data_IF_394333621313
#
_entry.id   IF_394333621313
#
_cell.length_a   1.000
_cell.length_b   1.000
_cell.length_c   1.000
_cell.angle_alpha   90.00
_cell.angle_beta   90.00
_cell.angle_gamma   90.00
#
_symmetry.space_group_name_H-M   'P 1'
#
loop_
_entity.id
_entity.type
_entity.pdbx_description
1 polymer ?
#
# COMPACT_ATOMS: atom_id res chain seq x y z
N UNK A 1 9.77 25.17 -5.00
CA UNK A 1 8.54 24.37 -4.63
C UNK A 1 8.00 23.55 -5.59
N UNK A 2 7.49 22.28 -4.27
CA UNK A 2 7.15 20.94 -5.71
C UNK A 2 5.84 20.76 -5.09
N UNK A 3 4.84 20.63 -6.02
CA UNK A 3 2.98 20.07 -5.58
C UNK A 3 2.98 19.25 -5.57
N UNK A 4 2.56 18.66 -4.37
CA UNK A 4 2.45 16.85 -4.16
C UNK A 4 0.97 16.94 -4.07
N UNK A 5 0.19 16.13 -4.81
CA UNK A 5 -0.72 15.45 -4.05
C UNK A 5 -0.51 13.97 -3.24
N UNK A 6 -2.09 13.43 -2.75
CA UNK A 6 -1.98 12.59 -1.64
C UNK A 6 -3.21 12.32 -1.83
N UNK A 7 -4.03 11.25 -2.30
CA UNK A 7 -5.17 10.62 -2.06
C UNK A 7 -5.60 9.89 -0.44
N UNK A 8 -6.87 9.62 -0.31
CA UNK A 8 -7.12 8.41 0.65
C UNK A 8 -6.12 8.95 2.25
N UNK A 9 -6.49 10.22 2.85
CA UNK A 9 -5.86 11.19 3.59
C UNK A 9 -6.60 10.51 5.15
N UNK A 10 -7.63 10.18 4.79
CA UNK A 10 -8.31 9.43 6.06
C UNK A 10 -7.85 7.97 6.53
N UNK A 11 -7.64 7.63 5.62
CA UNK A 11 -6.56 5.66 5.92
C UNK A 11 -5.34 6.24 6.24
N UNK A 12 -4.67 5.27 7.17
CA UNK A 12 -2.91 5.11 7.40
C UNK A 12 -1.97 4.98 6.60
N UNK A 13 -2.38 4.31 5.12
CA UNK A 13 -1.65 4.77 3.96
C UNK A 13 -1.63 5.84 3.56
N UNK A 14 -2.34 7.14 3.62
CA UNK A 14 -2.46 8.24 3.10
C UNK A 14 -1.68 9.23 3.71
N UNK A 15 -2.39 8.73 5.83
CA UNK A 15 -1.42 9.44 6.58
C UNK A 15 -0.13 9.34 6.40
N UNK A 16 0.22 7.96 6.11
CA UNK A 16 1.63 7.42 6.14
C UNK A 16 2.69 8.74 5.54
N UNK A 17 2.18 8.58 4.44
CA UNK A 17 2.84 9.37 2.75
C UNK A 17 2.63 10.85 3.19
N UNK A 18 1.92 11.47 4.01
CA UNK A 18 2.02 12.95 4.42
C UNK A 18 3.08 13.20 5.61
N UNK A 19 2.97 11.99 5.95
CA UNK A 19 4.49 11.83 7.71
C UNK A 19 5.94 11.80 7.02
N UNK A 20 5.72 10.70 5.50
CA UNK A 20 6.74 10.83 4.68
C UNK A 20 7.27 12.28 3.92
N UNK A 21 6.22 12.60 3.66
CA UNK A 21 6.48 14.40 2.99
C UNK A 21 7.10 15.24 4.09
N UNK A 22 6.24 15.56 5.35
CA UNK A 22 6.27 16.39 6.40
C UNK A 22 8.07 16.12 6.62
N UNK A 23 8.83 15.27 6.69
CA UNK A 23 10.04 14.53 7.27
C UNK A 23 11.28 15.09 6.33
N UNK A 24 10.78 15.27 5.37
CA UNK A 24 11.12 15.36 3.96
C UNK A 24 11.83 17.05 3.87
N UNK A 25 13.15 16.71 3.56
CA UNK A 25 14.17 18.17 3.31
C UNK A 25 13.73 18.75 1.96
N UNK A 26 12.97 18.56 0.99
CA UNK A 26 12.47 19.21 0.14
C UNK A 26 11.06 20.50 0.27
N UNK A 27 11.32 21.21 -0.46
CA UNK A 27 10.33 22.10 -0.25
C UNK A 27 8.63 21.79 -1.09
N UNK A 28 8.38 21.32 -0.40
CA UNK A 28 6.84 20.80 -0.40
C UNK A 28 5.75 22.04 -0.25
N UNK A 29 4.77 21.81 -1.38
CA UNK A 29 3.36 22.22 -1.16
C UNK A 29 2.26 20.62 -1.07
N UNK A 30 1.91 19.98 -0.19
CA UNK A 30 0.96 18.87 0.30
C UNK A 30 -0.41 18.78 -0.18
N UNK A 31 -1.22 18.91 -1.43
CA UNK A 31 -2.65 18.79 -1.77
C UNK A 31 -3.14 17.24 -1.27
N UNK A 32 -3.85 17.79 -0.05
CA UNK A 32 -4.83 16.56 0.37
C UNK A 32 -6.23 15.95 -0.37
N UNK A 33 -6.49 14.80 -0.73
CA UNK A 33 -7.69 14.95 -1.00
C UNK A 33 -8.42 13.10 -0.76
N UNK A 34 -9.59 13.56 -0.49
CA UNK A 34 -10.60 12.42 0.04
C UNK A 34 -11.86 12.50 -0.39
N UNK A 35 -12.87 11.37 -0.60
CA UNK A 35 -14.38 11.22 -0.56
C UNK A 35 -15.05 11.47 0.38
N UNK A 36 -14.48 12.10 1.37
CA UNK A 36 -15.45 12.03 3.12
C UNK A 36 -14.69 12.86 3.39
N UNK A 37 -16.05 13.76 3.82
CA UNK A 37 -15.73 15.26 4.65
C UNK A 37 -15.31 14.90 6.22
N UNK A 38 -15.18 13.51 6.65
CA UNK A 38 -15.41 12.76 7.93
C UNK A 38 -13.89 12.67 8.33
N UNK A 39 -12.95 13.12 7.34
CA UNK A 39 -11.48 12.63 7.19
C UNK A 39 -10.66 13.67 7.48
N UNK A 40 -10.14 13.07 9.02
CA UNK A 40 -9.71 13.99 10.33
C UNK A 40 -8.56 14.62 9.73
N UNK A 41 -7.79 14.41 8.76
CA UNK A 41 -6.43 15.02 8.15
C UNK A 41 -6.90 16.20 7.24
N UNK A 42 -8.13 16.22 6.92
CA UNK A 42 -8.64 17.73 5.60
C UNK A 42 -9.29 18.76 6.49
N UNK A 43 -8.71 18.83 7.99
CA UNK A 43 -8.81 19.48 8.89
C UNK A 43 -7.23 20.53 9.47
N UNK A 44 -6.25 19.43 9.06
CA UNK A 44 -4.99 19.88 9.51
C UNK A 44 -4.53 20.94 8.62
N UNK A 45 -5.08 21.55 7.72
CA UNK A 45 -4.55 23.10 6.65
C UNK A 45 -5.45 23.12 5.42
N UNK A 46 -4.96 24.10 4.96
CA UNK A 46 -5.93 24.88 3.79
C UNK A 46 -5.95 24.15 2.47
N UNK A 47 -4.67 22.76 2.43
CA UNK A 47 -5.06 22.34 1.20
C UNK A 47 -5.31 20.88 0.78
N UNK A 48 -6.02 20.98 1.13
CA UNK A 48 -7.27 19.99 1.53
C UNK A 48 -8.69 19.93 0.77
N UNK A 49 -9.27 19.13 -0.07
CA UNK A 49 -10.28 18.79 -0.92
C UNK A 49 -10.91 17.97 -1.09
N UNK A 50 -12.62 17.77 -1.44
CA UNK A 50 -12.95 16.53 -1.58
C UNK A 50 -13.46 16.41 -2.81
N UNK A 51 -12.85 15.07 -2.91
CA UNK A 51 -12.57 14.28 -4.63
C UNK A 51 -14.59 13.93 -4.88
N UNK A 52 -14.30 13.29 -5.60
CA UNK A 52 -15.50 12.42 -6.47
C UNK A 52 -15.29 11.09 -5.71
N UNK A 53 -16.24 9.89 -5.51
CA UNK A 53 -15.64 8.76 -5.05
C UNK A 53 -14.95 8.02 -6.40
N UNK A 54 -14.60 7.03 -5.87
CA UNK A 54 -14.03 5.80 -7.46
C UNK A 54 -15.06 5.30 -8.24
N UNK A 55 -16.55 5.54 -7.60
CA UNK A 55 -17.28 4.78 -8.84
C UNK A 55 -18.10 6.24 -9.54
N UNK A 56 -17.99 7.67 -9.67
CA UNK A 56 -18.17 8.56 -10.24
C UNK A 56 -17.13 8.79 -10.91
N UNK A 57 -17.44 10.23 -11.92
CA UNK A 57 -16.36 10.74 -12.79
C UNK A 57 -14.87 11.14 -12.31
N UNK A 58 -14.08 9.58 -11.60
CA UNK A 58 -12.70 10.02 -11.02
C UNK A 58 -11.85 10.74 -11.63
N UNK A 59 -11.64 10.38 -12.73
CA UNK A 59 -10.50 10.42 -13.67
C UNK A 59 -10.36 11.86 -14.20
N UNK A 60 -11.42 12.16 -14.72
CA UNK A 60 -11.91 13.51 -15.08
C UNK A 60 -11.68 14.66 -13.97
N UNK A 61 -12.47 14.13 -12.95
CA UNK A 61 -12.25 15.11 -11.99
C UNK A 61 -10.48 15.29 -11.22
N UNK A 62 -9.72 14.51 -11.30
CA UNK A 62 -8.19 13.71 -11.47
C UNK A 62 -7.45 15.29 -12.12
N UNK A 63 -7.84 14.93 -13.29
CA UNK A 63 -7.48 15.68 -14.45
C UNK A 63 -7.32 16.78 -14.39
N UNK A 64 -8.43 17.34 -13.91
CA UNK A 64 -8.43 18.77 -14.03
C UNK A 64 -8.00 19.09 -12.30
N UNK A 65 -8.21 18.63 -11.53
CA UNK A 65 -7.71 18.79 -10.32
C UNK A 65 -6.31 18.84 -10.18
N UNK A 66 -5.69 18.00 -11.09
CA UNK A 66 -3.90 17.85 -11.27
C UNK A 66 -3.68 19.78 -12.07
N UNK A 67 -4.25 19.90 -13.08
CA UNK A 67 -3.86 20.68 -13.94
C UNK A 67 -4.08 22.25 -13.25
N UNK A 68 -5.25 21.99 -12.24
CA UNK A 68 -5.75 23.58 -11.68
C UNK A 68 -4.70 24.00 -10.71
N UNK A 69 -3.88 22.91 -9.94
CA UNK A 69 -3.26 22.92 -8.92
C UNK A 69 -1.83 22.72 -9.08
N UNK A 70 -1.48 22.57 -10.33
CA UNK A 70 -0.50 22.31 -11.07
C UNK A 70 0.71 21.24 -10.33
N UNK A 71 0.13 20.03 -10.18
CA UNK A 71 0.57 18.98 -9.46
C UNK A 71 1.47 18.23 -10.24
N UNK A 72 2.78 17.98 -9.44
CA UNK A 72 4.23 17.53 -9.96
C UNK A 72 4.06 16.22 -9.80
N UNK A 73 3.57 15.50 -9.01
CA UNK A 73 3.59 13.90 -8.61
C UNK A 73 2.16 14.10 -8.06
N UNK A 74 1.40 13.10 -8.32
CA UNK A 74 0.37 12.36 -7.44
C UNK A 74 0.54 11.09 -6.67
N UNK A 75 0.12 10.75 -5.31
CA UNK A 75 0.41 9.98 -4.77
C UNK A 75 -1.10 8.99 -4.30
N UNK A 76 -1.62 7.83 -5.59
CA UNK A 76 -2.64 7.08 -4.95
C UNK A 76 -2.46 6.12 -3.38
N UNK A 77 -3.61 6.50 -2.49
CA UNK A 77 -3.21 5.59 -1.48
C UNK A 77 -4.81 4.16 -1.05
N UNK A 78 -5.65 4.38 -2.06
CA UNK A 78 -6.89 3.57 -1.51
C UNK A 78 -6.59 2.46 -2.27
N UNK A 79 -6.79 1.32 -1.95
CA UNK A 79 -6.40 0.11 -2.29
C UNK A 79 -7.76 -0.10 -3.60
N UNK A 80 -8.63 0.25 -3.43
CA UNK A 80 -9.42 0.62 -5.06
C UNK A 80 -8.88 1.52 -5.94
N UNK A 81 -8.87 2.42 -6.10
CA UNK A 81 -8.67 3.37 -6.99
C UNK A 81 -6.97 3.33 -7.51
N UNK A 82 -5.76 2.35 -6.86
CA UNK A 82 -4.67 1.81 -7.30
C UNK A 82 -5.18 1.27 -8.93
N UNK A 83 -5.89 0.29 -8.84
CA UNK A 83 -6.26 -0.57 -10.10
C UNK A 83 -6.65 0.06 -11.34
N UNK A 84 -7.70 1.38 -10.81
CA UNK A 84 -8.18 2.02 -11.90
C UNK A 84 -6.89 3.48 -12.26
N UNK A 85 -6.39 3.70 -11.59
CA UNK A 85 -5.52 4.67 -11.73
C UNK A 85 -3.98 4.50 -12.39
N UNK A 86 -3.62 3.15 -12.25
CA UNK A 86 -3.05 2.31 -12.91
C UNK A 86 -3.29 2.30 -14.47
N UNK A 87 -4.75 1.97 -14.61
CA UNK A 87 -5.40 1.69 -16.18
C UNK A 87 -5.18 2.82 -16.73
N UNK A 88 -5.30 4.06 -16.50
CA UNK A 88 -5.70 5.13 -16.65
C UNK A 88 -4.72 6.28 -16.86
N UNK A 89 -3.22 5.78 -15.81
CA UNK A 89 -2.32 6.49 -15.70
C UNK A 89 -1.81 6.99 -17.23
N UNK A 90 -1.53 5.85 -18.13
CA UNK A 90 -1.12 7.28 -20.00
C UNK A 90 -2.33 8.33 -20.10
N UNK A 91 -3.51 7.93 -20.05
CA UNK A 91 -4.82 8.80 -20.26
C UNK A 91 -4.62 10.08 -19.17
N UNK A 92 -4.27 9.98 -17.57
CA UNK A 92 -3.25 11.03 -16.71
C UNK A 92 -2.43 11.86 -17.27
N UNK A 93 -1.46 11.18 -17.49
CA UNK A 93 -0.11 11.70 -18.36
C UNK A 93 0.22 12.29 -19.47
N UNK A 94 -0.86 11.98 -20.33
CA UNK A 94 -1.10 12.70 -21.81
C UNK A 94 -1.44 13.91 -21.77
N UNK A 95 -2.18 14.40 -20.64
CA UNK A 95 -3.77 15.43 -20.15
C UNK A 95 -2.70 16.49 -19.45
N UNK A 96 -1.85 15.67 -18.52
CA UNK A 96 -1.31 16.47 -17.28
C UNK A 96 0.50 16.70 -17.59
N UNK A 97 1.08 17.33 -16.58
CA UNK A 97 2.72 17.07 -16.60
C UNK A 97 2.88 16.26 -15.39
N UNK A 98 2.11 15.57 -14.63
CA UNK A 98 2.19 15.32 -13.37
C UNK A 98 2.88 13.50 -13.69
N UNK A 99 3.48 13.37 -12.70
CA UNK A 99 3.75 12.19 -12.40
C UNK A 99 3.17 11.42 -11.56
N UNK A 100 2.48 10.08 -12.01
CA UNK A 100 1.42 9.42 -11.27
C UNK A 100 2.19 7.80 -10.63
N UNK A 101 2.59 8.19 -9.23
CA UNK A 101 2.98 7.00 -8.65
C UNK A 101 2.70 5.87 -8.02
N UNK A 102 2.54 4.95 -9.82
CA UNK A 102 1.85 3.37 -9.82
C UNK A 102 2.69 2.75 -10.25
N UNK A 103 2.79 1.28 -10.31
CA UNK A 103 3.05 0.60 -11.45
C UNK A 103 2.10 0.44 -13.01
N UNK A 104 2.55 -0.71 -13.71
CA UNK A 104 1.81 -1.03 -14.88
C UNK A 104 0.72 -1.94 -14.08
N UNK A 105 -0.84 -1.71 -14.75
CA UNK A 105 -1.69 -2.13 -14.42
C UNK A 105 -1.95 -4.10 -14.35
N UNK A 106 -1.08 -4.58 -14.94
CA UNK A 106 -1.02 -5.95 -14.95
C UNK A 106 0.16 -6.24 -13.75
N UNK A 107 0.94 -5.89 -13.80
CA UNK A 107 1.36 -5.70 -12.29
C UNK A 107 0.96 -5.71 -10.62
N UNK A 108 -0.47 -4.54 -11.03
CA UNK A 108 -1.01 -4.03 -9.86
C UNK A 108 -2.19 -5.53 -9.73
N UNK A 109 -2.86 -5.68 -10.68
CA UNK A 109 -3.69 -7.14 -10.52
C UNK A 109 -2.76 -8.77 -10.02
N UNK A 110 -1.73 -8.77 -10.29
CA UNK A 110 -1.01 -9.74 -9.63
C UNK A 110 -0.68 -9.84 -8.09
N UNK A 111 -0.47 -8.48 -7.69
CA UNK A 111 -0.60 -7.97 -6.15
C UNK A 111 -1.73 -8.11 -5.70
N UNK A 112 -3.08 -7.79 -6.70
CA UNK A 112 -4.25 -7.19 -5.77
C UNK A 112 -4.71 -8.61 -5.48
N UNK A 113 -5.00 -9.44 -6.30
CA UNK A 113 -5.21 -10.97 -6.33
C UNK A 113 -4.42 -12.12 -5.92
N UNK A 114 -4.43 -12.49 -4.57
CA UNK A 114 -3.95 -13.30 -3.54
C UNK A 114 -3.54 -14.79 -4.47
N UNK A 115 -4.44 -15.09 -5.36
CA UNK A 115 -4.52 -16.44 -6.16
C UNK A 115 -3.25 -16.02 -6.97
N UNK A 116 -3.26 -14.64 -7.81
CA UNK A 116 -2.56 -14.95 -8.93
C UNK A 116 -1.19 -14.54 -8.38
N UNK A 117 -1.28 -13.77 -7.47
CA UNK A 117 -0.01 -13.74 -6.18
C UNK A 117 0.77 -14.95 -6.07
N UNK A 118 0.24 -16.17 -5.45
CA UNK A 118 0.75 -17.21 -5.41
C UNK A 118 0.85 -17.97 -6.44
N UNK A 119 0.37 -18.09 -7.38
CA UNK A 119 0.28 -18.42 -9.26
C UNK A 119 2.03 -17.91 -9.17
N UNK A 120 2.29 -16.58 -9.35
CA UNK A 120 3.50 -15.95 -10.13
C UNK A 120 4.42 -15.80 -8.71
N UNK A 121 4.56 -16.36 -7.46
CA UNK A 121 5.57 -16.48 -6.79
C UNK A 121 6.16 -18.29 -7.15
N UNK A 122 5.34 -19.30 -7.32
CA UNK A 122 4.98 -20.62 -7.74
C UNK A 122 6.08 -20.59 -9.01
N UNK A 123 5.44 -19.96 -10.10
CA UNK A 123 6.27 -19.50 -11.79
C UNK A 123 7.77 -19.23 -11.29
N UNK A 124 8.18 -18.33 -10.31
CA UNK A 124 9.32 -18.34 -9.82
C UNK A 124 10.25 -19.19 -9.18
N UNK A 125 9.77 -19.78 -8.64
CA UNK A 125 10.28 -20.95 -7.57
C UNK A 125 10.17 -20.39 -5.91
N UNK A 126 9.75 -19.01 -6.06
CA UNK A 126 9.51 -18.17 -4.64
C UNK A 126 8.88 -19.11 -3.70
N UNK A 127 9.26 -18.96 -2.58
CA UNK A 127 8.47 -19.40 -1.41
C UNK A 127 7.16 -18.73 -1.52
N UNK A 128 5.91 -19.89 -1.05
CA UNK A 128 4.63 -19.10 -0.77
C UNK A 128 3.94 -20.14 -0.42
N UNK A 129 3.16 -19.61 1.04
CA UNK A 129 1.88 -20.95 1.44
C UNK A 129 1.39 -21.36 0.02
N UNK A 130 0.48 -22.82 0.01
CA UNK A 130 0.09 -23.85 -0.78
C UNK A 130 -1.22 -22.49 -0.91
N UNK A 131 -1.94 -22.52 -2.11
CA UNK A 131 -2.64 -21.99 -2.35
C UNK A 131 -3.43 -22.45 -3.34
N UNK A 132 -5.03 -22.75 -3.26
CA UNK A 132 -5.99 -22.68 -4.33
C UNK A 132 -7.23 -22.02 -4.50
N UNK A 133 -8.08 -22.53 -5.52
CA UNK A 133 -9.44 -22.32 -5.72
C UNK A 133 -10.38 -23.53 -4.62
N UNK A 134 -11.46 -22.77 -4.36
CA UNK A 134 -12.09 -24.13 -2.95
C UNK A 134 -12.92 -24.52 -3.94
N UNK A 135 -12.75 -26.04 -4.90
CA UNK A 135 -13.28 -26.48 -5.54
C UNK A 135 -13.84 -27.79 -5.12
N UNK A 136 -13.26 -28.42 -4.19
CA UNK A 136 -13.54 -29.29 -3.38
C UNK A 136 -13.43 -29.06 -1.65
N UNK A 137 -14.12 -29.93 -1.05
CA UNK A 137 -13.60 -30.14 0.59
C UNK A 137 -12.35 -31.23 0.92
N UNK A 138 -12.17 -31.45 -0.03
CA UNK A 138 -11.32 -32.87 -0.19
C UNK A 138 -9.81 -32.14 0.57
N UNK A 139 -10.00 -31.31 1.37
CA UNK A 139 -8.63 -31.15 1.84
C UNK A 139 -7.97 -31.97 2.93
N UNK A 140 -6.92 -32.30 3.03
CA UNK A 140 -6.47 -33.41 4.08
C UNK A 140 -5.13 -32.30 5.08
N UNK A 141 -4.91 -31.22 5.05
CA UNK A 141 -3.82 -30.49 6.08
C UNK A 141 -4.72 -29.65 7.08
N UNK A 142 -4.90 -29.05 8.49
CA UNK A 142 -5.81 -28.15 8.68
C UNK A 142 -4.81 -28.28 10.07
N UNK A 143 -4.85 -26.60 10.69
CA UNK A 143 -5.70 -25.30 9.92
C UNK A 143 -5.20 -24.85 8.84
N UNK A 144 -6.38 -24.21 7.98
CA UNK A 144 -6.45 -23.87 6.65
C UNK A 144 -6.97 -22.34 7.02
N UNK A 145 -6.14 -21.44 5.91
CA UNK A 145 -7.16 -20.12 5.64
C UNK A 145 -7.80 -19.90 4.91
N UNK A 146 -9.39 -19.73 4.73
CA UNK A 146 -10.02 -19.16 3.68
C UNK A 146 -10.31 -17.35 3.51
N UNK A 147 -10.19 -16.76 3.24
CA UNK A 147 -10.45 -15.06 2.40
C UNK A 147 -10.59 -14.96 1.46
N UNK A 148 -11.15 -13.88 1.13
CA UNK A 148 -11.25 -13.37 0.09
C UNK A 148 -9.61 -13.07 -1.26
N UNK A 149 -9.92 -13.41 -2.34
CA UNK A 149 -9.05 -13.25 -3.63
C UNK A 149 -8.64 -11.81 -3.26
N UNK A 150 -9.38 -10.73 -3.60
CA UNK A 150 -9.25 -9.63 -3.76
C UNK A 150 -9.67 -8.35 -2.38
N UNK A 151 -9.04 -7.51 -1.96
CA UNK A 151 -9.51 -6.84 -0.96
C UNK A 151 -8.40 -6.81 0.51
N UNK A 152 -8.58 -5.91 1.06
CA UNK A 152 -7.64 -5.13 2.11
C UNK A 152 -8.12 -5.46 3.45
N UNK A 153 -7.08 -4.88 5.04
CA UNK A 153 -7.44 -4.84 6.01
C UNK A 153 -7.54 -6.20 7.00
N UNK A 154 -7.83 -7.76 6.19
CA UNK A 154 -7.73 -7.91 7.04
C UNK A 154 -8.86 -8.95 7.29
N UNK A 155 -10.02 -8.15 6.23
CA UNK A 155 -11.40 -8.41 6.18
C UNK A 155 -12.00 -9.86 5.71
N UNK A 156 -12.62 -10.79 6.40
CA UNK A 156 -13.32 -11.59 5.48
C UNK A 156 -12.21 -13.18 5.31
N UNK A 157 -11.59 -13.25 6.58
CA UNK A 157 -10.39 -14.20 6.91
C UNK A 157 -11.32 -15.50 7.82
N UNK A 158 -11.14 -16.56 7.86
CA UNK A 158 -11.35 -17.38 7.99
C UNK A 158 -10.80 -18.73 8.74
N UNK A 159 -10.50 -18.90 9.63
CA UNK A 159 -9.28 -19.97 10.13
C UNK A 159 -10.67 -21.23 9.98
N UNK A 160 -9.71 -22.30 9.47
CA UNK A 160 -10.77 -23.76 9.47
C UNK A 160 -10.00 -24.71 9.93
N UNK A 161 -10.83 -25.06 10.56
CA UNK A 161 -10.09 -26.38 10.88
C UNK A 161 -10.67 -28.01 10.76
N UNK A 162 -11.73 -27.97 9.83
CA UNK A 162 -12.77 -29.38 9.71
C UNK A 162 -13.41 -29.15 7.62
N UNK A 163 -13.38 -30.27 6.77
CA UNK A 163 -13.81 -30.23 6.04
C UNK A 163 -15.03 -29.48 5.98
N UNK A 164 -15.72 -29.37 6.90
CA UNK A 164 -17.02 -29.10 7.22
C UNK A 164 -17.68 -27.62 6.90
N UNK A 165 -16.13 -27.13 7.86
CA UNK A 165 -16.40 -25.84 7.41
C UNK A 165 -15.78 -25.48 6.29
N UNK A 166 -15.13 -25.34 5.28
CA UNK A 166 -15.32 -25.56 3.66
C UNK A 166 -16.53 -24.89 3.09
N UNK A 167 -17.28 -26.11 3.65
CA UNK A 167 -18.60 -25.99 3.10
C UNK A 167 -19.33 -24.87 2.24
N UNK A 168 -19.33 -23.58 3.00
CA UNK A 168 -20.18 -22.51 2.80
C UNK A 168 -19.33 -21.63 1.62
N UNK A 169 -18.03 -21.94 1.53
CA UNK A 169 -17.38 -21.47 0.18
C UNK A 169 -16.93 -22.22 -0.83
N UNK A 170 -17.14 -22.98 -1.07
CA UNK A 170 -17.16 -24.40 -2.29
C UNK A 170 -17.82 -23.95 -3.05
N UNK A 171 -16.89 -23.61 -4.36
CA UNK A 171 -17.42 -23.07 -5.77
C UNK A 171 -17.59 -21.34 -6.16
N UNK A 172 -17.15 -21.20 -4.53
CA UNK A 172 -17.08 -19.04 -4.67
C UNK A 172 -15.67 -19.30 -5.16
N UNK A 173 -15.90 -18.80 -6.03
CA UNK A 173 -13.87 -17.63 -7.27
C UNK A 173 -14.32 -16.72 -6.44
N UNK A 174 -14.88 -15.69 -5.09
CA UNK A 174 -14.28 -14.59 -4.97
C UNK A 174 -13.30 -15.05 -3.83
N UNK A 175 -12.91 -16.48 -3.31
CA UNK A 175 -12.68 -16.50 -2.32
C UNK A 175 -11.36 -17.87 -2.61
N UNK A 176 -9.98 -17.73 -2.07
CA UNK A 176 -8.94 -19.14 -1.81
C UNK A 176 -8.57 -19.77 -0.51
N UNK A 177 -8.53 -20.70 -0.35
CA UNK A 177 -8.12 -21.50 0.45
C UNK A 177 -6.51 -21.53 0.25
N UNK A 178 -6.16 -21.57 1.90
CA UNK A 178 -4.37 -21.40 2.13
C UNK A 178 -3.95 -21.71 3.12
N UNK A 179 -2.81 -22.58 3.06
CA UNK A 179 -2.24 -22.99 3.83
C UNK A 179 -1.64 -22.37 5.09
N UNK A 180 -1.93 -22.46 6.30
CA UNK A 180 -1.83 -21.91 7.37
C UNK A 180 -0.43 -21.90 8.18
N UNK A 181 0.00 -20.34 7.80
CA UNK A 181 1.26 -19.92 8.48
C UNK A 181 1.32 -19.93 9.99
N UNK A 182 1.77 -20.54 10.78
CA UNK A 182 2.25 -20.06 12.28
C UNK A 182 2.95 -19.06 12.47
N UNK A 183 3.09 -18.34 13.53
CA UNK A 183 4.15 -17.89 14.12
C UNK A 183 3.69 -16.38 13.82
N UNK A 184 4.95 -15.42 14.38
CA UNK A 184 4.83 -14.17 14.12
C UNK A 184 4.44 -13.38 12.53
N UNK A 185 4.01 -12.56 12.35
CA UNK A 185 3.68 -11.73 11.14
C UNK A 185 4.75 -10.59 11.09
N UNK A 186 4.85 -10.51 9.77
CA UNK A 186 5.93 -9.33 9.56
C UNK A 186 5.48 -8.91 8.12
N UNK A 187 5.44 -7.23 8.17
CA UNK A 187 5.67 -6.29 7.00
C UNK A 187 7.34 -6.00 6.56
N UNK A 188 7.18 -6.39 4.99
CA UNK A 188 8.56 -5.42 4.61
C UNK A 188 8.17 -4.70 3.78
N UNK A 189 8.43 -3.17 3.80
CA UNK A 189 8.36 -2.09 2.52
C UNK A 189 9.86 -2.35 1.82
N UNK A 190 9.58 -2.25 0.25
CA UNK A 190 10.83 -1.76 -0.55
C UNK A 190 10.96 -1.03 -1.14
N UNK A 191 11.90 -0.22 -1.95
CA UNK A 191 11.78 0.72 -2.70
C UNK A 191 13.15 0.56 -3.68
N UNK A 192 12.05 -0.15 -5.13
CA UNK A 192 13.19 -0.22 -6.60
C UNK A 192 12.92 1.02 -7.15
N UNK A 193 14.46 1.80 -7.69
CA UNK A 193 14.89 3.01 -7.82
C UNK A 193 14.57 3.14 -9.61
N UNK A 194 14.59 3.83 -10.35
CA UNK A 194 14.46 4.15 -11.78
C UNK A 194 15.41 3.39 -12.88
N UNK A 195 16.36 3.35 -11.68
CA UNK A 195 17.80 2.09 -12.03
C UNK A 195 18.12 0.82 -12.42
N UNK A 196 16.50 0.53 -11.92
CA UNK A 196 16.03 -1.05 -11.74
C UNK A 196 16.79 -1.76 -10.01
N UNK A 197 17.56 -1.13 -9.03
CA UNK A 197 18.19 -1.41 -8.21
C UNK A 197 17.19 -1.19 -6.86
N UNK A 198 17.42 -2.23 -6.29
CA UNK A 198 17.03 -1.70 -4.21
C UNK A 198 17.77 -0.53 -3.99
N UNK A 199 17.09 0.13 -3.20
CA UNK A 199 17.10 1.41 -2.55
C UNK A 199 17.11 1.11 -0.80
N UNK A 200 16.03 0.60 -0.93
CA UNK A 200 15.95 -0.10 0.47
C UNK A 200 14.70 -0.69 0.75
N UNK A 201 15.49 -1.53 2.02
CA UNK A 201 14.08 -2.72 2.57
C UNK A 201 14.39 -2.47 4.31
N UNK A 202 12.79 -2.46 4.23
CA UNK A 202 12.52 -2.38 5.75
C UNK A 202 11.60 -3.61 6.34
N UNK A 203 12.16 -4.46 7.38
CA UNK A 203 11.38 -5.85 7.75
C UNK A 203 11.08 -5.07 8.92
N UNK A 204 9.58 -5.09 9.15
CA UNK A 204 8.67 -5.09 10.39
C UNK A 204 8.28 -6.10 11.18
N UNK A 205 8.23 -6.34 12.23
CA UNK A 205 7.44 -7.32 13.15
C UNK A 205 6.81 -6.81 13.64
N UNK A 206 5.23 -7.06 13.42
CA UNK A 206 4.41 -6.33 14.05
C UNK A 206 2.96 -7.19 15.30
N UNK A 207 2.15 -6.35 15.38
CA UNK A 207 1.10 -6.72 15.72
C UNK A 207 -0.29 -6.17 15.34
N UNK A 208 -0.94 -6.37 15.31
CA UNK A 208 -2.61 -5.78 14.30
C UNK A 208 -3.41 -5.28 15.46
N UNK A 209 -4.45 -3.89 15.19
CA UNK A 209 -5.45 -3.85 15.76
C UNK A 209 -6.40 -3.80 14.83
N UNK A 210 -7.68 -4.27 14.76
CA UNK A 210 -8.35 -3.87 13.31
C UNK A 210 -7.71 -3.67 12.03
N UNK A 211 -7.09 -4.87 11.34
CA UNK A 211 -6.36 -4.59 10.49
C UNK A 211 -5.35 -3.60 9.95
N UNK A 212 -5.25 -2.95 11.16
CA UNK A 212 -3.94 -1.91 10.80
C UNK A 212 -2.90 -2.34 11.83
N UNK A 213 -1.22 -2.24 11.38
CA UNK A 213 -0.31 -2.16 12.40
C UNK A 213 -0.69 -1.43 13.97
N UNK A 214 -0.66 -1.76 15.14
CA UNK A 214 -1.01 -1.33 16.19
C UNK A 214 0.27 -1.26 16.65
N UNK A 215 1.58 -2.23 17.22
CA UNK A 215 2.19 -2.46 17.69
C UNK A 215 3.82 -2.82 15.97
N UNK A 216 5.06 -2.23 16.19
CA UNK A 216 5.88 -2.82 15.31
C UNK A 216 7.15 -2.57 15.87
N UNK A 217 8.26 -3.64 15.59
CA UNK A 217 9.67 -3.64 15.91
C UNK A 217 10.58 -3.88 14.71
N UNK A 218 11.15 -3.09 14.32
CA UNK A 218 12.43 -3.44 13.14
C UNK A 218 13.48 -4.72 13.72
N UNK A 219 13.08 -5.43 12.40
CA UNK A 219 13.83 -6.45 12.12
C UNK A 219 15.06 -6.55 11.78
N UNK A 220 16.29 -6.58 12.32
CA UNK A 220 17.59 -6.40 11.45
C UNK A 220 18.18 -7.98 11.13
N UNK A 221 17.74 -8.35 10.00
CA UNK A 221 18.44 -9.83 9.93
C UNK A 221 18.68 -9.63 8.49
N UNK A 222 20.21 -9.63 7.80
CA UNK A 222 20.52 -9.40 6.77
C UNK A 222 20.08 -10.65 5.86
N UNK A 223 19.73 -12.19 6.51
CA UNK A 223 19.45 -12.77 5.51
C UNK A 223 17.85 -12.72 4.85
N UNK A 224 17.32 -12.48 6.05
CA UNK A 224 15.59 -11.69 5.56
C UNK A 224 15.52 -10.82 4.66
N UNK A 225 16.95 -9.92 4.66
CA UNK A 225 16.48 -8.44 3.85
C UNK A 225 16.57 -9.26 2.43
N UNK A 226 18.04 -9.59 2.22
CA UNK A 226 18.36 -10.14 1.17
C UNK A 226 17.04 -11.23 0.29
N UNK A 227 16.53 -12.19 1.38
CA UNK A 227 15.46 -12.95 1.27
C UNK A 227 14.43 -11.97 0.27
N UNK A 228 13.79 -11.09 0.93
CA UNK A 228 12.81 -9.81 0.59
C UNK A 228 13.32 -9.06 -0.23
N UNK A 229 14.66 -8.95 -0.38
CA UNK A 229 15.45 -8.09 -1.89
C UNK A 229 15.56 -8.61 -3.01
N UNK A 230 15.76 -10.04 -2.87
CA UNK A 230 14.95 -10.89 -3.89
C UNK A 230 13.90 -11.38 -5.07
N UNK A 231 13.09 -11.36 -3.87
CA UNK A 231 11.10 -11.30 -4.21
C UNK A 231 10.96 -10.36 -4.97
N UNK A 232 11.04 -8.95 -4.24
CA UNK A 232 10.85 -7.38 -4.83
C UNK A 232 11.88 -7.59 -5.98
N UNK A 233 12.93 -7.98 -6.32
CA UNK A 233 13.52 -8.08 -7.96
C UNK A 233 12.95 -9.10 -8.99
N UNK A 234 12.07 -10.06 -8.61
CA UNK A 234 11.27 -10.47 -9.36
C UNK A 234 9.76 -9.74 -9.71
N UNK A 235 9.58 -9.29 -8.63
CA UNK A 235 8.10 -8.55 -8.87
C UNK A 235 8.12 -7.30 -9.79
N UNK A 236 9.25 -6.22 -9.14
CA UNK A 236 9.71 -5.09 -10.01
C UNK A 236 8.82 -3.99 -9.84
N UNK A 237 8.31 -3.74 -8.44
CA UNK A 237 7.55 -2.50 -8.49
C UNK A 237 8.22 -1.69 -7.70
N UNK A 238 7.58 -0.36 -8.42
CA UNK A 238 8.70 0.96 -7.44
C UNK A 238 8.82 1.10 -6.31
N UNK A 239 7.38 0.47 -6.02
CA UNK A 239 7.25 0.62 -4.05
C UNK A 239 6.32 -1.49 -4.33
N UNK A 240 6.84 -2.30 -3.02
CA UNK A 240 6.39 -3.42 -3.14
C UNK A 240 6.37 -3.30 -1.32
N UNK A 241 4.94 -3.44 -1.07
CA UNK A 241 5.03 -3.92 0.48
C UNK A 241 4.78 -5.67 0.73
N UNK A 242 5.57 -6.66 1.04
CA UNK A 242 5.49 -7.85 1.47
C UNK A 242 4.77 -8.16 2.91
N UNK A 243 3.66 -9.04 3.23
CA UNK A 243 3.43 -9.41 4.43
C UNK A 243 3.49 -10.51 3.74
N UNK A 244 4.36 -11.19 5.46
CA UNK A 244 4.99 -12.81 5.32
C UNK A 244 5.02 -12.96 6.53
N UNK A 245 5.13 -14.48 6.74
CA UNK A 245 5.35 -15.57 7.75
C UNK A 245 6.65 -16.03 7.63
N UNK A 246 7.07 -16.99 8.66
CA UNK A 246 8.76 -17.57 8.36
C UNK A 246 8.29 -18.76 8.10
N UNK A 247 8.41 -19.63 7.46
CA UNK A 247 8.51 -21.04 6.98
C UNK A 247 9.45 -21.93 6.85
N UNK A 248 9.99 -22.41 8.22
CA UNK A 248 11.10 -23.26 8.56
C UNK A 248 12.57 -22.07 8.24
N UNK A 249 11.93 -20.93 9.09
CA UNK A 249 13.17 -19.92 8.97
C UNK A 249 13.42 -19.01 7.97
N UNK A 250 12.54 -19.24 7.01
CA UNK A 250 12.21 -18.70 5.43
C UNK A 250 11.73 -17.42 5.07
N UNK A 251 11.52 -16.82 4.36
CA UNK A 251 10.44 -15.62 3.97
C UNK A 251 9.55 -16.49 3.15
N UNK A 252 8.58 -16.12 4.30
CA UNK A 252 7.35 -17.02 3.22
C UNK A 252 5.88 -15.85 2.88
N UNK A 253 5.98 -15.24 2.01
CA UNK A 253 4.69 -14.01 1.50
C UNK A 253 3.58 -14.74 1.01
N UNK A 254 2.90 -14.08 1.92
CA UNK A 254 1.27 -14.39 1.77
C UNK A 254 0.23 -13.41 1.49
N UNK A 255 0.93 -12.04 1.05
CA UNK A 255 0.39 -11.38 0.58
C UNK A 255 1.51 -9.99 -0.30
N UNK A 256 1.36 -9.73 -1.58
CA UNK A 256 2.14 -8.67 -1.89
C UNK A 256 1.08 -7.11 -2.44
N UNK A 257 1.91 -6.62 -1.92
CA UNK A 257 1.01 -4.69 -2.35
C UNK A 257 1.51 -4.20 -3.10
N UNK A 258 1.31 -3.93 -4.53
CA UNK A 258 2.34 -2.97 -5.46
C UNK A 258 1.94 -1.31 -5.19
N UNK A 259 2.43 -0.66 -3.72
CA UNK A 259 1.84 0.59 -3.34
C UNK A 259 2.25 0.83 -2.21
N UNK A 260 2.20 1.96 -1.50
CA UNK A 260 2.31 2.15 -0.38
C UNK A 260 1.56 1.64 1.27
N UNK A 261 2.08 1.88 2.15
CA UNK A 261 1.32 0.96 3.11
C UNK A 261 1.06 1.61 4.57
N UNK A 262 0.26 0.73 4.82
CA UNK A 262 -0.20 1.90 6.31
C UNK A 262 1.28 1.95 7.30
N UNK A 263 2.32 1.25 7.01
CA UNK A 263 3.39 0.90 8.04
C UNK A 263 4.80 2.51 6.95
N UNK A 264 4.38 2.74 5.85
CA UNK A 264 5.12 3.19 4.92
C UNK A 264 5.70 5.05 5.62
N UNK A 265 4.88 5.21 6.70
CA UNK A 265 5.32 6.54 7.77
C UNK A 265 6.34 6.19 8.63
N UNK A 266 6.03 4.76 8.57
CA UNK A 266 6.84 3.75 10.13
C UNK A 266 8.84 3.61 9.74
N UNK A 267 8.25 3.02 8.41
CA UNK A 267 9.83 2.65 7.01
C UNK A 267 10.21 4.12 6.69
N UNK A 268 9.68 5.45 6.71
CA UNK A 268 10.54 6.58 6.68
C UNK A 268 11.87 6.71 7.89
N UNK A 269 11.60 6.22 8.78
CA UNK A 269 12.61 5.86 9.86
C UNK A 269 14.05 5.44 9.07
N UNK A 270 13.87 4.69 8.36
CA UNK A 270 14.78 3.89 7.84
C UNK A 270 15.28 4.38 6.31
N UNK A 271 14.20 4.94 4.89
CA UNK A 271 14.02 5.22 4.08
C UNK A 271 12.95 5.94 3.89
N UNK A 272 13.01 7.12 3.41
CA UNK A 272 11.82 8.06 3.01
C UNK A 272 11.62 7.78 1.28
N UNK A 273 10.79 6.90 1.16
CA UNK A 273 10.20 6.30 -0.11
C UNK A 273 9.11 7.16 -0.93
N UNK A 274 8.26 7.84 -0.45
CA UNK A 274 7.65 9.31 -0.93
C UNK A 274 8.88 10.15 -1.26
N UNK A 275 9.85 10.52 -0.81
CA UNK A 275 10.71 11.61 -0.99
C UNK A 275 11.60 10.80 -2.17
N UNK A 276 12.31 10.00 -2.05
CA UNK A 276 12.66 9.03 -2.93
C UNK A 276 12.29 9.00 -4.65
N UNK A 277 11.01 8.69 -4.36
CA UNK A 277 10.01 9.46 -5.61
C UNK A 277 10.03 10.30 -6.51
N UNK A 278 9.93 11.30 -5.31
CA UNK A 278 10.08 12.93 -5.57
C UNK A 278 11.21 13.00 -6.94
N UNK A 279 12.78 12.96 -5.84
CA UNK A 279 13.96 12.69 -6.35
C UNK A 279 13.86 12.31 -7.56
N UNK A 280 13.85 11.16 -8.19
CA UNK A 280 13.55 10.45 -9.19
C UNK A 280 12.70 10.67 -10.43
N UNK A 281 11.61 10.78 -9.86
CA UNK A 281 10.58 11.31 -11.06
C UNK A 281 10.49 12.71 -11.40
N UNK A 282 10.65 13.81 -10.18
CA UNK A 282 10.30 15.10 -10.97
C UNK A 282 11.33 15.60 -10.83
N UNK A 283 12.71 15.32 -9.84
CA UNK A 283 13.53 16.53 -9.73
C UNK A 283 14.63 15.34 -10.94
N UNK A 284 14.69 14.04 -11.43
CA UNK A 284 15.66 13.49 -12.11
C UNK A 284 16.90 13.50 -11.60
N UNK A 285 17.02 13.16 -10.24
CA UNK A 285 18.00 12.93 -9.63
C UNK A 285 18.21 11.55 -9.28
N UNK A 286 19.22 10.82 -9.36
CA UNK A 286 19.16 9.23 -8.71
C UNK A 286 19.60 9.39 -6.76
N UNK A 287 18.78 8.86 -6.60
CA UNK A 287 19.15 7.96 -4.85
C UNK A 287 19.84 6.50 -4.36
N UNK A 288 20.43 6.90 -3.48
CA UNK A 288 21.73 6.23 -3.27
C UNK A 288 20.80 5.16 -2.21
N UNK A 289 21.04 3.61 -2.53
CA UNK A 289 21.03 3.00 -1.77
C UNK A 289 20.97 3.12 0.24
N UNK A 290 20.07 2.98 0.83
CA UNK A 290 19.94 3.61 2.34
C UNK A 290 20.14 2.46 2.77
N UNK A 291 21.42 2.40 3.81
CA UNK A 291 21.70 1.42 4.37
C UNK A 291 21.58 2.14 5.95
N UNK A 292 20.47 1.54 7.28
CA UNK A 292 20.35 1.96 8.17
C UNK A 292 20.43 0.72 9.19
N UNK A 293 21.04 0.90 10.31
CA UNK A 293 21.25 -0.79 10.93
C UNK A 293 20.72 -0.15 13.02
N UNK A 294 19.95 0.90 12.64
CA UNK A 294 19.13 1.21 14.12
C UNK A 294 17.79 0.46 14.16
N UNK A 295 17.91 -0.35 15.35
CA UNK A 295 16.31 -0.86 15.72
C UNK A 295 15.80 -0.10 16.33
N UNK A 296 14.74 -0.04 16.10
CA UNK A 296 13.33 0.72 16.80
C UNK A 296 11.72 0.02 17.52
N UNK A 297 11.18 0.30 18.37
CA UNK A 297 9.70 -0.26 18.27
C UNK A 297 9.09 1.27 18.25
N UNK A 298 7.89 0.55 17.99
CA UNK A 298 6.63 1.48 17.34
C UNK A 298 5.14 0.96 18.21
N UNK A 299 4.77 2.03 19.04
CA UNK A 299 3.48 1.84 19.44
C UNK A 299 2.50 3.35 18.49
N UNK A 300 1.39 2.64 18.30
CA UNK A 300 0.07 3.75 17.71
C UNK A 300 -0.46 3.96 18.70
N UNK A 301 -0.84 5.38 18.65
CA UNK A 301 -2.07 6.01 19.81
C UNK A 301 -2.99 6.81 18.86
N UNK A 302 -4.26 6.69 19.33
CA UNK A 302 -5.17 7.54 18.77
C UNK A 302 -5.15 9.38 19.14
N UNK A 303 -5.68 10.20 18.55
CA UNK A 303 -5.26 11.25 18.32
C UNK A 303 -6.86 12.30 18.09
N UNK A 304 -7.67 12.66 18.41
CA UNK A 304 -8.63 13.41 17.85
C UNK A 304 -8.72 14.97 17.38
N UNK A 305 -9.16 15.20 16.11
CA UNK A 305 -9.04 16.65 15.62
C UNK A 305 -10.62 17.02 16.02
N UNK A 306 -10.60 18.36 16.47
CA UNK A 306 -12.06 19.37 16.36
C UNK A 306 -11.83 19.99 15.05
N UNK A 307 -13.17 19.88 14.03
CA UNK A 307 -13.83 20.48 13.55
C UNK A 307 -15.19 21.51 13.74
N UNK A 308 -14.97 22.86 13.18
CA UNK A 308 -16.54 23.87 13.39
C UNK A 308 -17.20 23.41 12.26
N UNK A 309 -18.03 23.51 12.25
CA UNK A 309 -19.23 24.05 10.91
C UNK A 309 -18.72 24.54 9.75
N UNK A 310 -18.75 25.73 10.23
CA UNK A 310 -17.80 26.83 9.58
C UNK A 310 -16.56 26.24 8.83
N UNK A 311 -15.71 25.43 9.12
CA UNK A 311 -14.70 24.80 8.68
C UNK A 311 -15.09 23.68 7.72
N UNK A 312 -15.78 22.83 8.14
CA UNK A 312 -16.71 21.67 6.91
C UNK A 312 -17.40 22.41 5.67
N UNK A 313 -18.26 23.25 5.85
CA UNK A 313 -18.55 24.28 4.70
C UNK A 313 -17.73 24.58 3.54
N UNK A 314 -16.32 25.75 4.43
CA UNK A 314 -15.45 26.27 4.28
C UNK A 314 -14.66 24.94 2.92
N UNK A 315 -14.59 23.68 3.04
CA UNK A 315 -13.77 22.44 2.57
C UNK A 315 -15.21 21.95 1.97
N UNK A 316 -16.10 21.89 1.89
CA UNK A 316 -17.12 21.91 0.88
C UNK A 316 -16.83 22.48 -0.19
N UNK A 317 -16.80 24.43 -0.11
CA UNK A 317 -17.15 24.94 -0.96
C UNK A 317 -16.05 24.81 -1.97
N UNK A 318 -14.91 25.20 -1.35
CA UNK A 318 -13.55 24.84 -1.63
C UNK A 318 -13.64 24.28 -3.03
N UNK A 319 -14.09 22.75 -2.45
CA UNK A 319 -14.16 21.25 -3.46
C UNK A 319 -15.10 21.64 -4.46
N UNK A 320 -16.30 22.53 -4.49
CA UNK A 320 -16.95 22.66 -5.53
C UNK A 320 -16.47 23.35 -6.89
N UNK A 321 -15.26 24.20 -6.59
CA UNK A 321 -14.31 25.41 -7.83
C UNK A 321 -13.57 23.76 -8.60
N UNK A 322 -13.44 22.86 -7.88
CA UNK A 322 -12.59 22.03 -8.60
C UNK A 322 -13.54 20.75 -9.41
#
# INVERSE_FOLDING_TARGET
MINVSVSGVGGDVGQGVIRCLNKSDLELRIFKISSSVNDSWLYLDNDCFISPTIYEDYISYLIKFINTHKIDIFFPCIDLEIPIISKNKDKIQSKTSCKVFVDDYHKIQICNDKYMTARYLEDFSLSCPETDLITTIDHNKFPVIIKSREGCGSKDIHLIYSKEEIRPFLNNKDYIIQEYLDGDEYTAGVYLGEDNRIKGVCILKRTLKDGSTYTAERVLDLQLEEEIAAIASHVRMKYLNIQFRLKNGKVCPFELNGRFSGTTGIISNVFNAPEMAIKELVLKKNVSPFLHSKKFYVMRYYEEIFSTQEQREELLNRSKDD
#
